data_IF_331576843498
#
_entry.id   IF_331576843498
#
_cell.length_a   1.000
_cell.length_b   1.000
_cell.length_c   1.000
_cell.angle_alpha   90.00
_cell.angle_beta   90.00
_cell.angle_gamma   90.00
#
_symmetry.space_group_name_H-M   'P 1'
#
loop_
_entity.id
_entity.type
_entity.pdbx_description
1 polymer ?
#
# COMPACT_ATOMS: atom_id res chain seq x y z
N UNK A 1 -36.58 -18.84 38.92
CA UNK A 1 -36.57 -18.55 37.56
C UNK A 1 -36.29 -17.36 37.57
N UNK A 2 -36.02 -15.91 38.67
CA UNK A 2 -35.62 -14.73 38.81
C UNK A 2 -34.31 -14.97 38.50
N UNK A 3 -33.43 -15.70 39.11
CA UNK A 3 -31.98 -16.22 39.31
C UNK A 3 -31.37 -16.33 38.21
N UNK A 4 -31.75 -17.58 37.32
CA UNK A 4 -31.43 -18.09 35.86
C UNK A 4 -31.67 -16.46 34.89
N UNK A 5 -32.96 -16.17 34.83
CA UNK A 5 -32.97 -14.83 34.03
C UNK A 5 -31.85 -13.70 34.37
N UNK A 6 -31.12 -13.67 35.24
CA UNK A 6 -30.25 -12.68 35.52
C UNK A 6 -28.91 -13.26 35.43
N UNK A 7 -28.55 -14.44 34.74
CA UNK A 7 -27.69 -15.02 34.27
C UNK A 7 -27.37 -14.93 33.08
N UNK A 8 -28.76 -15.00 32.40
CA UNK A 8 -28.81 -15.00 31.14
C UNK A 8 -28.56 -13.49 30.59
N UNK A 9 -29.08 -12.29 31.11
CA UNK A 9 -29.04 -11.01 30.81
C UNK A 9 -27.96 -10.39 31.11
N UNK A 10 -26.91 -11.01 32.23
CA UNK A 10 -25.37 -10.77 32.53
C UNK A 10 -24.75 -11.17 31.36
N UNK A 11 -24.75 -12.29 31.15
CA UNK A 11 -24.58 -13.34 29.48
C UNK A 11 -24.10 -12.31 28.58
N UNK A 12 -25.47 -11.68 28.21
CA UNK A 12 -25.99 -11.27 27.37
C UNK A 12 -25.09 -9.59 27.28
N UNK A 13 -25.12 -9.38 28.15
CA UNK A 13 -24.37 -7.65 28.68
C UNK A 13 -22.53 -8.24 28.54
N UNK A 14 -22.55 -9.20 29.14
CA UNK A 14 -20.54 -9.70 28.81
C UNK A 14 -20.71 -9.99 27.45
N UNK A 15 -21.76 -10.62 26.71
CA UNK A 15 -21.63 -10.67 24.89
C UNK A 15 -21.24 -9.55 24.07
N UNK A 16 -21.82 -8.42 24.62
CA UNK A 16 -22.22 -7.12 24.04
C UNK A 16 -20.91 -5.94 24.45
N UNK A 17 -20.61 -6.10 25.85
CA UNK A 17 -19.61 -5.63 26.16
C UNK A 17 -17.97 -5.90 25.37
N UNK A 18 -17.47 -7.58 25.19
CA UNK A 18 -16.57 -8.50 24.76
C UNK A 18 -16.83 -7.48 23.06
N UNK A 19 -17.85 -7.53 22.15
CA UNK A 19 -17.92 -7.68 20.82
C UNK A 19 -17.74 -5.53 21.08
N UNK A 20 -18.07 -5.00 21.37
CA UNK A 20 -17.62 -3.08 21.72
C UNK A 20 -16.54 -3.16 21.97
N UNK A 21 -15.96 -3.80 22.74
CA UNK A 21 -14.14 -3.80 23.01
C UNK A 21 -13.21 -4.48 22.13
N UNK A 22 -14.03 -5.21 21.25
CA UNK A 22 -13.04 -5.81 19.67
C UNK A 22 -12.99 -4.83 18.46
N UNK A 23 -14.67 -4.15 18.52
CA UNK A 23 -14.58 -3.34 17.84
C UNK A 23 -13.85 -2.42 18.19
N UNK A 24 -13.49 -1.70 19.01
CA UNK A 24 -12.73 -0.80 19.63
C UNK A 24 -11.40 -1.32 19.61
N UNK A 25 -11.26 -2.25 20.04
CA UNK A 25 -9.49 -3.02 19.86
C UNK A 25 -9.13 -3.02 18.41
N UNK A 26 -10.27 -3.11 16.89
CA UNK A 26 -9.72 -3.13 15.88
C UNK A 26 -10.02 -1.68 15.55
N UNK A 27 -10.81 -1.07 15.86
CA UNK A 27 -10.59 0.73 15.29
C UNK A 27 -8.96 1.14 16.00
N UNK A 28 -8.91 0.71 17.27
CA UNK A 28 -7.66 0.89 17.84
C UNK A 28 -6.55 0.37 17.39
N UNK A 29 -6.59 -0.49 16.88
CA UNK A 29 -5.29 -1.07 15.58
C UNK A 29 -5.05 -0.62 14.46
N UNK A 30 -4.10 0.21 14.48
CA UNK A 30 -3.25 1.10 13.14
C UNK A 30 -4.30 2.40 13.13
N UNK A 31 -4.03 3.50 12.83
CA UNK A 31 -4.89 4.46 12.31
C UNK A 31 -4.68 4.62 10.71
N UNK A 32 -5.69 4.27 10.04
CA UNK A 32 -5.47 4.93 8.51
C UNK A 32 -5.20 6.48 8.86
N UNK A 33 -4.09 7.22 7.98
CA UNK A 33 -4.19 8.61 7.95
C UNK A 33 -5.64 9.39 7.55
N UNK A 34 -5.67 10.91 8.29
CA UNK A 34 -6.70 11.35 8.16
C UNK A 34 -6.88 11.90 6.31
N UNK A 35 -7.92 11.61 5.75
CA UNK A 35 -7.55 11.90 4.39
C UNK A 35 -7.25 13.51 4.10
N UNK A 36 -7.86 14.33 5.05
CA UNK A 36 -8.07 15.75 5.03
C UNK A 36 -6.54 16.36 5.21
N UNK A 37 -5.55 15.78 6.22
CA UNK A 37 -4.44 16.05 5.81
C UNK A 37 -3.48 15.25 5.21
N UNK A 38 -4.08 14.07 4.60
CA UNK A 38 -3.09 13.71 3.38
C UNK A 38 -4.07 14.53 1.93
N UNK A 39 -4.49 14.96 2.15
CA UNK A 39 -5.02 16.08 0.82
C UNK A 39 -4.67 17.49 1.08
N UNK A 40 -4.20 18.04 2.17
CA UNK A 40 -3.15 18.90 2.66
C UNK A 40 -1.74 18.48 1.94
N UNK A 41 -1.39 17.84 2.30
CA UNK A 41 0.02 17.31 2.21
C UNK A 41 0.86 17.42 0.68
N UNK A 42 -0.34 16.51 -0.16
CA UNK A 42 0.26 16.36 -1.21
C UNK A 42 -0.57 17.54 -2.56
N UNK A 43 -1.64 18.45 -1.55
CA UNK A 43 -2.01 19.46 -2.78
C UNK A 43 -3.07 19.22 -3.68
N UNK A 44 -3.63 17.96 -3.24
CA UNK A 44 -5.02 17.27 -4.06
C UNK A 44 -6.03 17.18 -3.20
N UNK A 45 -7.26 16.81 -4.14
CA UNK A 45 -8.81 16.94 -3.47
C UNK A 45 -9.58 16.04 -4.43
N UNK A 46 -10.43 14.95 -3.38
CA UNK A 46 -11.20 14.34 -3.48
C UNK A 46 -10.25 13.53 -3.77
N UNK A 47 -9.60 13.05 -3.27
CA UNK A 47 -8.55 11.29 -2.97
C UNK A 47 -9.40 10.40 -2.51
N UNK A 48 -9.33 9.08 -3.45
CA UNK A 48 -10.33 8.07 -2.55
C UNK A 48 -8.96 6.96 -2.20
N UNK A 49 -9.51 6.65 -0.67
CA UNK A 49 -8.40 5.54 -0.23
C UNK A 49 -8.61 3.91 -0.93
N UNK A 50 -7.86 3.57 -0.59
CA UNK A 50 -8.00 1.97 -1.07
C UNK A 50 -7.19 1.02 0.06
N UNK A 51 -6.64 1.75 0.80
CA UNK A 51 -6.10 0.55 1.84
C UNK A 51 -4.30 0.50 2.46
N UNK A 52 -3.82 -0.44 2.64
CA UNK A 52 -2.57 -0.41 3.23
C UNK A 52 -1.44 -0.89 1.76
N UNK A 53 0.15 -0.13 2.02
CA UNK A 53 0.72 -0.58 0.91
C UNK A 53 1.82 -0.59 1.85
N UNK A 54 2.30 -1.84 1.50
CA UNK A 54 3.73 -2.15 1.87
C UNK A 54 5.25 -1.98 1.02
N UNK A 55 5.92 -1.32 1.38
CA UNK A 55 6.99 -0.55 0.27
C UNK A 55 7.97 0.28 1.30
N UNK A 56 9.45 -0.23 1.05
CA UNK A 56 10.70 0.62 1.86
C UNK A 56 11.20 1.80 1.54
N UNK A 57 10.38 2.50 0.26
CA UNK A 57 10.71 3.55 -0.03
C UNK A 57 10.32 5.28 0.73
N UNK A 58 9.87 4.74 1.50
CA UNK A 58 8.92 6.14 2.66
C UNK A 58 9.84 5.77 4.10
N UNK A 59 9.91 6.35 4.91
CA UNK A 59 10.55 6.03 6.43
C UNK A 59 9.91 4.71 6.99
N UNK A 60 8.61 4.12 6.32
CA UNK A 60 8.30 3.21 7.40
C UNK A 60 7.98 2.23 6.78
N UNK A 61 8.20 0.92 6.84
CA UNK A 61 7.48 -0.08 5.61
C UNK A 61 5.97 -0.41 5.57
N UNK A 62 5.28 0.12 5.97
CA UNK A 62 3.96 0.32 6.38
C UNK A 62 2.88 1.43 6.21
N UNK A 63 2.60 1.60 4.96
CA UNK A 63 1.95 2.46 4.03
C UNK A 63 0.46 2.69 3.63
N UNK A 64 -0.12 3.35 3.78
CA UNK A 64 -1.49 4.06 2.95
C UNK A 64 -1.81 4.66 1.82
N UNK A 65 -2.78 3.98 0.95
CA UNK A 65 -2.78 4.43 -0.46
C UNK A 65 -3.71 4.97 -0.69
N UNK A 66 -3.73 6.28 -1.40
CA UNK A 66 -4.77 6.97 -1.54
C UNK A 66 -4.98 7.03 -3.42
N UNK A 67 -5.36 7.64 -4.16
CA UNK A 67 -5.80 7.84 -5.67
C UNK A 67 -6.92 8.55 -5.89
N UNK A 68 -6.48 9.05 -7.06
CA UNK A 68 -7.56 9.98 -7.97
C UNK A 68 -7.54 9.23 -9.72
N UNK A 69 -7.78 10.34 -10.66
CA UNK A 69 -7.77 9.70 -11.77
C UNK A 69 -6.28 9.32 -12.47
N UNK A 70 -5.29 10.08 -12.45
CA UNK A 70 -4.34 9.89 -12.93
C UNK A 70 -3.21 9.49 -12.31
N UNK A 71 -3.04 9.85 -10.58
CA UNK A 71 -1.81 9.22 -9.72
C UNK A 71 -2.59 8.43 -8.69
N UNK A 72 -1.50 7.80 -7.79
CA UNK A 72 -1.55 7.03 -6.63
C UNK A 72 -0.61 7.85 -5.92
N UNK A 73 -1.09 8.20 -4.64
CA UNK A 73 -0.04 8.33 -3.08
C UNK A 73 -0.50 7.54 -2.68
N UNK A 74 1.26 7.66 -1.92
CA UNK A 74 1.68 6.74 -0.88
C UNK A 74 1.79 7.20 0.17
N UNK A 75 1.38 7.33 1.17
CA UNK A 75 1.62 7.95 2.56
C UNK A 75 2.05 7.28 3.68
N UNK A 76 3.15 7.39 4.70
CA UNK A 76 2.83 7.05 5.60
C UNK A 76 2.17 6.58 7.02
N UNK A 77 1.86 5.67 7.36
CA UNK A 77 0.36 4.91 7.73
C UNK A 77 0.75 6.10 9.41
N UNK A 78 1.42 6.57 9.96
CA UNK A 78 1.44 7.19 11.26
C UNK A 78 2.22 8.93 10.85
N UNK A 79 1.42 9.50 9.37
CA UNK A 79 1.26 10.59 9.34
C UNK A 79 0.51 11.57 10.85
N UNK A 80 -0.26 11.35 11.33
CA UNK A 80 -0.82 11.78 12.62
C UNK A 80 0.09 11.94 13.60
N UNK A 81 1.16 11.14 14.01
CA UNK A 81 1.86 11.70 15.47
C UNK A 81 3.39 12.30 15.52
N UNK A 82 3.42 13.14 13.74
CA UNK A 82 4.00 13.68 14.08
C UNK A 82 5.27 14.01 14.52
N UNK A 83 6.47 14.70 14.19
CA UNK A 83 7.84 14.50 14.70
C UNK A 83 8.93 13.76 13.71
N UNK A 84 9.19 12.61 13.84
CA UNK A 84 9.93 12.23 13.04
C UNK A 84 9.83 11.76 11.74
N UNK A 85 8.49 11.34 11.50
CA UNK A 85 8.31 10.65 10.51
C UNK A 85 7.50 11.78 9.69
N UNK A 86 8.67 12.08 8.87
CA UNK A 86 8.43 13.37 7.77
C UNK A 86 7.48 13.51 7.07
N UNK A 87 6.94 14.85 6.32
CA UNK A 87 5.62 14.83 5.90
C UNK A 87 6.27 14.26 3.98
N UNK A 88 6.59 13.04 3.97
CA UNK A 88 7.16 11.94 3.01
C UNK A 88 5.69 11.42 2.50
N UNK A 89 5.88 11.47 1.04
CA UNK A 89 5.08 10.76 0.15
C UNK A 89 5.51 10.26 -1.21
N UNK A 90 5.21 9.39 -1.76
CA UNK A 90 5.36 8.95 -2.99
C UNK A 90 4.21 8.91 -4.08
N UNK A 91 4.38 9.40 -5.13
CA UNK A 91 3.62 9.51 -6.02
C UNK A 91 3.71 8.87 -7.22
N UNK A 92 3.01 8.05 -7.26
CA UNK A 92 2.76 6.95 -8.54
C UNK A 92 2.22 7.71 -10.03
N UNK A 93 2.31 7.75 -10.83
CA UNK A 93 1.88 8.69 -11.55
C UNK A 93 1.21 7.53 -12.39
N UNK A 94 0.00 7.33 -13.63
CA UNK A 94 -0.71 6.44 -14.34
C UNK A 94 0.78 6.13 -15.30
N UNK A 95 0.07 4.91 -15.61
CA UNK A 95 0.83 3.65 -16.06
C UNK A 95 1.61 4.17 -17.79
N UNK A 96 2.44 3.71 -18.41
CA UNK A 96 3.00 3.81 -19.34
C UNK A 96 3.35 2.59 -20.23
N UNK A 97 2.98 2.33 -21.20
CA UNK A 97 3.00 1.05 -22.44
C UNK A 97 4.44 0.81 -21.82
N UNK A 98 4.87 -0.44 -21.57
CA UNK A 98 6.37 -0.80 -22.23
C UNK A 98 7.16 -0.72 -23.56
N UNK A 99 8.25 -0.70 -23.79
CA UNK A 99 8.72 -0.41 -25.38
C UNK A 99 10.20 -0.88 -25.26
N UNK A 100 10.48 -1.64 -26.55
CA UNK A 100 11.75 -1.96 -26.58
C UNK A 100 12.71 -1.79 -25.58
N UNK A 101 13.23 -0.42 -25.54
CA UNK A 101 14.12 0.16 -24.38
C UNK A 101 14.21 -0.17 -22.90
N UNK A 102 12.95 -0.87 -22.65
CA UNK A 102 12.67 -1.37 -21.32
C UNK A 102 13.47 -3.00 -21.06
N UNK A 103 13.46 -3.58 -21.77
CA UNK A 103 14.16 -5.29 -22.28
C UNK A 103 15.12 -5.36 -21.63
N UNK A 104 16.11 -4.93 -21.35
CA UNK A 104 16.98 -5.25 -20.43
C UNK A 104 17.03 -5.52 -18.89
N UNK A 105 16.01 -3.88 -18.65
CA UNK A 105 16.01 -4.05 -17.67
C UNK A 105 14.57 -5.03 -16.88
N UNK A 106 13.70 -5.20 -17.72
CA UNK A 106 12.28 -6.13 -17.67
C UNK A 106 13.33 -7.65 -17.49
N UNK A 107 14.50 -7.78 -18.57
CA UNK A 107 14.90 -9.43 -18.16
C UNK A 107 15.36 -9.66 -16.82
N UNK A 108 16.49 -8.24 -16.17
CA UNK A 108 17.72 -8.33 -14.89
C UNK A 108 16.27 -8.69 -14.20
N UNK A 109 14.87 -8.11 -14.04
CA UNK A 109 14.10 -8.01 -12.39
C UNK A 109 13.62 -9.69 -12.84
N UNK A 110 13.22 -9.97 -14.05
CA UNK A 110 12.71 -11.19 -14.15
C UNK A 110 13.40 -12.14 -13.57
N UNK A 111 14.97 -12.06 -14.02
CA UNK A 111 15.65 -13.04 -13.45
C UNK A 111 16.29 -12.99 -11.88
N UNK A 112 16.09 -11.68 -11.80
CA UNK A 112 15.83 -11.53 -9.96
C UNK A 112 14.81 -12.19 -9.19
N UNK A 113 13.90 -12.02 -9.56
CA UNK A 113 12.54 -12.52 -8.93
C UNK A 113 12.19 -13.78 -8.67
N UNK A 114 12.79 -14.37 -10.25
CA UNK A 114 12.45 -16.06 -11.01
C UNK A 114 13.73 -16.75 -9.42
N UNK A 115 15.00 -15.95 -9.68
CA UNK A 115 16.15 -17.00 -9.39
C UNK A 115 15.83 -16.92 -7.25
N UNK A 116 15.14 -15.34 -6.65
CA UNK A 116 15.43 -15.28 -5.74
C UNK A 116 14.42 -16.08 -5.18
N UNK A 117 13.11 -16.16 -5.55
CA UNK A 117 11.66 -16.75 -4.91
C UNK A 117 10.91 -17.33 -5.48
N UNK A 118 11.48 -18.53 -5.04
CA UNK A 118 11.18 -19.73 -5.75
C UNK A 118 9.31 -20.62 -5.26
N UNK A 119 8.85 -19.24 -4.26
CA UNK A 119 7.76 -19.43 -4.28
C UNK A 119 6.57 -18.48 -5.11
N UNK A 120 7.38 -17.72 -5.76
CA UNK A 120 6.72 -16.99 -7.11
C UNK A 120 6.37 -17.75 -8.32
N UNK A 121 4.91 -17.50 -8.63
CA UNK A 121 4.61 -17.80 -10.01
C UNK A 121 4.20 -16.79 -11.15
N UNK A 122 4.16 -17.22 -12.39
CA UNK A 122 2.83 -16.39 -13.39
C UNK A 122 3.72 -14.74 -12.97
N UNK A 123 4.99 -14.72 -13.04
CA UNK A 123 5.63 -13.24 -13.01
C UNK A 123 5.05 -12.35 -14.02
N UNK A 124 4.54 -11.11 -14.10
CA UNK A 124 4.34 -10.47 -15.60
C UNK A 124 4.60 -8.83 -15.54
N UNK A 125 5.37 -8.61 -16.24
CA UNK A 125 6.02 -6.69 -16.22
C UNK A 125 4.33 -6.40 -17.30
N UNK A 126 3.88 -5.34 -16.82
CA UNK A 126 2.67 -4.73 -16.92
C UNK A 126 2.82 -3.71 -17.70
N UNK A 127 3.20 -2.80 -17.19
CA UNK A 127 3.60 -1.11 -17.51
C UNK A 127 4.79 -0.28 -16.77
N UNK A 128 4.66 0.77 -16.75
CA UNK A 128 6.15 1.05 -16.05
C UNK A 128 5.42 2.67 -16.07
N UNK A 129 5.67 3.26 -15.05
CA UNK A 129 5.46 3.99 -13.89
C UNK A 129 6.28 5.31 -13.42
N UNK A 130 5.86 6.36 -13.53
CA UNK A 130 7.18 7.84 -12.53
C UNK A 130 6.75 7.48 -11.26
N UNK A 131 7.84 7.00 -10.74
CA UNK A 131 7.25 7.43 -9.14
C UNK A 131 7.95 8.53 -8.47
N UNK A 132 7.39 9.88 -8.12
CA UNK A 132 8.24 10.66 -7.16
C UNK A 132 8.07 10.77 -5.77
N UNK A 133 9.36 10.70 -5.25
CA UNK A 133 9.19 10.85 -3.70
C UNK A 133 9.28 12.30 -3.05
N UNK A 134 8.74 13.12 -2.15
CA UNK A 134 8.70 14.37 -2.23
C UNK A 134 9.24 14.23 -0.39
N UNK A 135 9.46 14.39 0.15
CA UNK A 135 9.65 15.47 1.68
C UNK A 135 9.77 16.51 1.79
N UNK A 136 9.06 16.92 2.59
CA UNK A 136 9.06 18.47 3.27
C UNK A 136 8.25 19.09 1.95
N UNK A 137 7.46 18.87 1.21
CA UNK A 137 7.51 18.96 -0.58
C UNK A 137 7.83 19.60 -1.61
N UNK A 138 9.58 19.05 -1.14
CA UNK A 138 10.33 18.99 -2.20
C UNK A 138 10.43 17.29 -2.82
N UNK A 139 10.90 17.49 -3.91
CA UNK A 139 10.93 16.05 -4.54
C UNK A 139 12.53 15.76 -4.24
N UNK A 140 12.66 14.40 -3.61
CA UNK A 140 14.05 14.36 -3.33
C UNK A 140 14.53 13.00 -4.54
N UNK A 141 13.55 12.76 -4.59
CA UNK A 141 14.33 10.80 -5.54
C UNK A 141 13.10 10.96 -6.67
N UNK A 142 13.37 10.58 -7.87
CA UNK A 142 12.23 10.05 -8.99
C UNK A 142 12.73 8.75 -9.84
N UNK A 143 12.29 8.11 -9.97
CA UNK A 143 12.71 6.71 -10.63
C UNK A 143 11.61 6.60 -11.83
N UNK A 144 11.62 5.11 -12.25
CA UNK A 144 11.03 4.59 -13.67
C UNK A 144 10.54 3.37 -12.66
N UNK A 145 9.40 2.37 -11.86
CA UNK A 145 9.21 1.55 -11.63
C UNK A 145 8.32 0.73 -12.61
N UNK A 146 8.79 -0.60 -12.29
CA UNK A 146 7.57 -1.65 -13.48
C UNK A 146 6.51 -1.86 -12.93
N UNK A 147 5.52 -2.09 -13.06
CA UNK A 147 4.07 -2.52 -12.96
C UNK A 147 4.24 -4.28 -13.13
N UNK A 148 4.53 -4.80 -11.89
CA UNK A 148 4.38 -6.40 -11.88
C UNK A 148 3.26 -6.95 -11.21
N UNK A 149 2.90 -7.97 -11.78
CA UNK A 149 1.52 -9.30 -11.40
C UNK A 149 2.69 -10.46 -11.47
N UNK A 150 2.35 -11.27 -10.24
CA UNK A 150 2.85 -12.22 -9.76
C UNK A 150 1.86 -13.39 -8.57
N UNK A 151 1.83 -14.37 -8.84
CA UNK A 151 1.41 -15.31 -7.82
C UNK A 151 2.02 -15.99 -6.57
N UNK A 152 1.79 -15.41 -5.17
CA UNK A 152 2.88 -15.52 -4.13
C UNK A 152 1.61 -16.46 -2.98
N UNK A 153 1.81 -17.88 -2.70
CA UNK A 153 1.35 -18.49 -2.45
C UNK A 153 -0.37 -18.78 -2.17
N UNK A 154 -0.72 -19.09 -3.35
CA UNK A 154 -1.61 -19.06 -4.34
C UNK A 154 -2.45 -17.66 -4.87
N UNK A 155 -2.04 -16.68 -4.02
CA UNK A 155 -2.61 -15.79 -4.64
C UNK A 155 -2.05 -14.68 -5.15
N UNK A 156 -2.85 -13.52 -6.00
CA UNK A 156 -2.39 -12.39 -6.69
C UNK A 156 -1.74 -11.21 -6.35
N UNK A 157 -0.29 -10.91 -6.38
CA UNK A 157 -0.40 -9.89 -6.03
C UNK A 157 0.41 -8.71 -6.83
N UNK A 158 -0.06 -7.52 -6.65
CA UNK A 158 0.51 -6.34 -7.77
C UNK A 158 1.71 -5.36 -6.97
N UNK A 159 2.76 -5.44 -7.32
CA UNK A 159 3.56 -4.62 -6.93
C UNK A 159 4.04 -3.22 -8.17
N UNK A 160 5.03 -2.73 -7.56
CA UNK A 160 5.42 -1.06 -8.18
C UNK A 160 6.84 -1.45 -7.96
N UNK A 161 7.29 -2.16 -8.66
CA UNK A 161 9.06 -2.64 -8.88
C UNK A 161 10.02 -1.55 -9.32
N UNK A 162 10.93 -1.20 -8.35
CA UNK A 162 12.37 -0.06 -8.99
C UNK A 162 13.44 -1.55 -9.67
N UNK A 163 13.93 -1.79 -10.70
CA UNK A 163 14.69 -2.39 -11.34
C UNK A 163 15.94 -2.42 -10.74
N UNK A 164 16.35 -1.91 -10.25
CA UNK A 164 17.96 -1.64 -9.93
C UNK A 164 18.44 -2.47 -9.03
N UNK A 165 19.28 -3.64 -9.03
CA UNK A 165 19.65 -4.76 -8.72
C UNK A 165 20.34 -4.10 -6.84
N UNK A 166 20.68 -2.85 -6.55
CA UNK A 166 21.50 -2.65 -5.11
C UNK A 166 20.16 -2.36 -4.15
N UNK A 167 18.75 -2.05 -4.68
CA UNK A 167 17.92 -1.38 -3.61
C UNK A 167 16.83 -2.07 -4.03
N UNK A 168 16.12 -3.39 -2.67
CA UNK A 168 15.04 -3.63 -2.53
C UNK A 168 14.27 -2.85 -2.32
N UNK A 169 13.66 -1.88 -3.17
CA UNK A 169 12.25 -0.60 -3.12
C UNK A 169 11.35 -1.15 -4.01
N UNK A 170 10.15 -1.52 -3.22
CA UNK A 170 9.18 -1.74 -4.08
C UNK A 170 8.11 -1.03 -3.33
N UNK A 171 6.85 -1.39 -4.16
CA UNK A 171 5.34 -1.21 -3.20
C UNK A 171 4.39 -2.27 -3.48
N UNK A 172 4.03 -2.59 -2.33
CA UNK A 172 3.14 -4.04 -2.74
C UNK A 172 1.72 -3.31 -2.37
N UNK A 173 0.80 -4.11 -3.53
CA UNK A 173 -0.71 -3.36 -3.43
C UNK A 173 -1.50 -4.98 -3.26
N UNK A 174 -2.14 -4.75 -1.94
CA UNK A 174 -3.07 -6.00 -1.63
C UNK A 174 -4.28 -5.85 -1.82
N UNK A 175 -5.15 -6.92 -2.09
CA UNK A 175 -6.45 -7.13 -1.95
C UNK A 175 -6.99 -6.13 -2.63
N UNK A 176 -8.10 -4.86 -2.51
CA UNK A 176 -8.51 -3.58 -2.61
C UNK A 176 -7.68 -3.09 -4.01
N UNK A 177 -6.08 -2.60 -3.48
CA UNK A 177 -5.04 -2.23 -4.35
C UNK A 177 -5.26 -3.48 -5.71
N UNK A 178 -4.91 -4.50 -5.88
CA UNK A 178 -4.71 -5.56 -6.43
C UNK A 178 -5.55 -5.05 -7.65
N UNK A 179 -7.24 -5.51 -7.34
CA UNK A 179 -7.86 -5.27 -7.96
C UNK A 179 -8.12 -4.23 -9.22
N UNK A 180 -8.51 -3.07 -8.29
CA UNK A 180 -8.28 -1.56 -8.60
C UNK A 180 -7.26 -1.17 -9.72
N UNK A 181 -6.02 -1.52 -9.63
CA UNK A 181 -5.13 -1.04 -9.83
C UNK A 181 -3.89 -1.70 -11.19
N UNK A 182 -4.65 -2.90 -11.24
CA UNK A 182 -4.34 -3.79 -12.37
C UNK A 182 -4.35 -3.46 -13.66
N UNK A 183 -5.59 -2.23 -13.97
CA UNK A 183 -5.62 -1.89 -15.26
C UNK A 183 -5.06 -0.28 -15.20
N UNK A 184 -4.54 -0.26 -13.95
CA UNK A 184 -4.37 1.76 -14.18
C UNK A 184 -2.75 2.02 -14.62
#
# INVERSE_FOLDING_TARGET
MKKRFLMVLAGLAAVFVIGYLAMLFIVSYEPTPDQSDVEEMVHERGLVDFGEVEGAFLLTPRNYGYYDSENIYVVEQYLDKGGDYSNQYAVIEKGTALTDADEPAIEELTAKETFQNDYVDDFQVLSKHRVTVYKNEEKTEEHWFFKVSYKYDGDYSLSFVLPETNIENRFNFFAEGYEQFLQF
#
